data_IF_698687458296
#
_entry.id   IF_698687458296
#
_cell.length_a   1.000
_cell.length_b   1.000
_cell.length_c   1.000
_cell.angle_alpha   90.00
_cell.angle_beta   90.00
_cell.angle_gamma   90.00
#
_symmetry.space_group_name_H-M   'P 1'
#
loop_
_entity.id
_entity.type
_entity.pdbx_description
1 polymer ?
#
# COMPACT_ATOMS: atom_id res chain seq x y z
N UNK A 1 17.79 13.21 -3.90
CA UNK A 1 18.24 11.82 -3.79
C UNK A 1 17.20 11.44 -4.71
N UNK A 2 18.05 10.72 -5.44
CA UNK A 2 17.36 9.27 -5.94
C UNK A 2 17.39 8.28 -4.98
N UNK A 3 16.05 7.27 -4.91
CA UNK A 3 16.56 5.93 -4.33
C UNK A 3 16.45 5.14 -5.26
N UNK A 4 17.46 4.21 -5.99
CA UNK A 4 17.78 3.69 -7.34
C UNK A 4 17.59 2.16 -6.75
N UNK A 5 15.71 1.71 -6.31
CA UNK A 5 15.58 0.57 -6.33
C UNK A 5 16.38 -0.48 -7.05
N UNK A 6 16.97 -1.64 -6.57
CA UNK A 6 17.26 -2.77 -7.11
C UNK A 6 16.25 -3.77 -6.94
N UNK A 7 15.63 -3.88 -6.61
CA UNK A 7 14.52 -5.06 -6.43
C UNK A 7 13.43 -4.68 -7.02
N UNK A 8 12.81 -3.34 -6.79
CA UNK A 8 11.79 -2.75 -6.44
C UNK A 8 11.27 -1.94 -8.37
N UNK A 9 10.38 -2.47 -9.20
CA UNK A 9 10.43 -1.93 -10.11
C UNK A 9 9.57 -0.88 -10.66
N UNK A 10 8.01 -0.62 -8.98
CA UNK A 10 7.04 0.13 -9.54
C UNK A 10 6.30 -0.53 -8.09
N UNK A 11 5.70 0.22 -7.56
CA UNK A 11 4.83 0.60 -6.65
C UNK A 11 3.52 1.42 -6.91
N UNK A 12 2.47 1.24 -6.59
CA UNK A 12 1.07 1.83 -6.26
C UNK A 12 0.39 1.88 -4.89
N UNK A 13 -0.52 2.80 -4.33
CA UNK A 13 -1.51 3.09 -3.59
C UNK A 13 -2.54 3.83 -3.68
N UNK A 14 -3.66 3.20 -4.06
CA UNK A 14 -4.94 4.01 -4.51
C UNK A 14 -5.73 3.52 -3.43
N UNK A 15 -6.86 4.57 -2.89
CA UNK A 15 -8.42 4.50 -2.61
C UNK A 15 -9.45 5.45 -3.35
N UNK A 16 -10.43 4.77 -3.34
CA UNK A 16 -11.45 5.58 -4.20
C UNK A 16 -12.85 5.30 -2.97
N UNK A 17 -13.29 6.24 -2.80
CA UNK A 17 -14.66 6.51 -2.05
C UNK A 17 -15.71 6.56 -2.64
N UNK A 18 -16.98 5.65 -2.45
CA UNK A 18 -18.26 5.80 -3.30
C UNK A 18 -19.30 4.90 -2.70
N UNK A 19 -20.02 5.46 -2.61
CA UNK A 19 -21.51 5.01 -1.80
C UNK A 19 -21.60 4.47 -0.23
N UNK A 20 -20.05 5.38 0.54
CA UNK A 20 -19.45 4.76 1.64
C UNK A 20 -19.12 3.31 1.90
N UNK A 21 -18.25 2.63 0.49
CA UNK A 21 -17.51 1.85 0.61
C UNK A 21 -16.30 2.20 0.02
N UNK A 22 -15.25 2.27 0.74
CA UNK A 22 -13.87 2.09 0.35
C UNK A 22 -13.08 1.41 -0.24
N UNK A 23 -12.19 1.57 -1.64
CA UNK A 23 -11.86 0.64 -2.17
C UNK A 23 -10.60 0.68 -2.55
N UNK A 24 -9.62 -0.28 -1.74
CA UNK A 24 -7.96 -0.07 -1.30
C UNK A 24 -8.14 -1.02 -2.32
N UNK A 25 -6.59 -0.66 -2.96
CA UNK A 25 -5.71 -1.20 -3.78
C UNK A 25 -3.98 -0.67 -3.69
N UNK A 26 -3.19 -1.66 -3.51
CA UNK A 26 -1.68 -1.59 -3.23
C UNK A 26 -1.34 -2.95 -4.09
N UNK A 27 -0.28 -2.08 -4.97
CA UNK A 27 0.58 -3.08 -5.79
C UNK A 27 1.82 -2.74 -5.91
N UNK A 28 2.54 -3.89 -6.06
CA UNK A 28 4.13 -4.26 -5.86
C UNK A 28 4.65 -4.59 -7.10
N UNK A 29 5.47 -4.63 -7.29
CA UNK A 29 6.27 -5.44 -8.84
C UNK A 29 7.70 -4.82 -8.49
N UNK A 30 8.23 -6.56 -8.43
CA UNK A 30 9.69 -6.80 -8.29
C UNK A 30 10.34 -6.34 -9.53
N UNK A 31 11.70 -6.31 -9.38
CA UNK A 31 12.32 -6.64 -10.49
C UNK A 31 12.54 -8.01 -10.65
N UNK A 32 13.88 -8.53 -11.81
CA UNK A 32 13.77 -9.65 -11.72
C UNK A 32 14.80 -9.83 -10.67
N UNK A 33 16.09 -9.41 -10.16
CA UNK A 33 16.38 -9.52 -9.23
C UNK A 33 15.97 -9.63 -7.58
N UNK A 34 14.51 -9.69 -7.59
CA UNK A 34 14.01 -9.40 -6.00
C UNK A 34 13.69 -11.15 -6.14
N UNK A 35 13.26 -11.43 -4.61
CA UNK A 35 12.73 -12.84 -4.77
C UNK A 35 11.47 -12.74 -4.10
N UNK A 36 11.36 -12.24 -2.87
CA UNK A 36 9.90 -12.03 -2.19
C UNK A 36 9.38 -10.52 -2.31
N UNK A 37 8.30 -10.47 -2.42
CA UNK A 37 7.32 -9.62 -2.44
C UNK A 37 6.56 -9.64 -0.96
N UNK A 38 6.46 -8.48 -0.33
CA UNK A 38 5.70 -8.27 0.46
C UNK A 38 4.56 -7.00 0.71
N UNK A 39 3.15 -6.85 0.99
CA UNK A 39 2.74 -5.83 0.62
C UNK A 39 1.83 -5.55 2.13
N UNK A 40 1.81 -4.63 2.41
CA UNK A 40 0.37 -4.35 3.40
C UNK A 40 0.18 -3.10 3.19
N UNK A 41 -1.32 -2.48 2.90
CA UNK A 41 -2.24 -2.05 2.76
C UNK A 41 -2.69 -1.71 3.98
N UNK A 42 -2.36 -0.16 4.70
CA UNK A 42 -3.64 0.50 6.03
C UNK A 42 -4.65 1.45 5.48
N UNK A 43 -5.41 1.33 5.51
CA UNK A 43 -6.49 2.33 5.76
C UNK A 43 -6.34 3.01 6.90
N UNK A 44 -6.13 4.36 6.39
CA UNK A 44 -6.27 5.48 7.61
C UNK A 44 -7.45 6.29 7.41
N UNK A 45 -7.78 6.99 8.88
CA UNK A 45 -8.85 8.05 8.76
C UNK A 45 -8.27 9.01 9.69
N UNK A 46 -8.35 10.46 9.25
CA UNK A 46 -8.02 11.76 10.02
C UNK A 46 -9.06 11.91 10.99
N UNK A 47 -8.53 11.91 12.00
CA UNK A 47 -9.23 12.69 13.17
C UNK A 47 -8.32 12.89 14.65
N UNK A 48 -8.73 14.24 15.25
CA UNK A 48 -7.54 14.99 16.13
C UNK A 48 -6.44 15.34 15.37
N UNK A 49 -6.17 15.62 14.20
CA UNK A 49 -4.91 16.22 13.84
C UNK A 49 -4.13 15.22 13.84
N UNK A 50 -4.65 14.08 13.43
CA UNK A 50 -3.89 12.39 13.23
C UNK A 50 -4.31 11.38 12.35
N UNK A 51 -3.88 10.79 11.97
CA UNK A 51 -4.00 9.47 10.71
C UNK A 51 -3.73 8.70 11.81
N UNK A 52 -5.22 7.84 11.77
CA UNK A 52 -5.70 6.82 13.20
C UNK A 52 -6.08 5.39 11.55
N UNK A 53 -5.30 4.30 12.55
CA UNK A 53 -5.39 2.93 11.43
C UNK A 53 -6.96 3.00 11.81
N UNK A 54 -7.18 2.36 10.39
CA UNK A 54 -9.17 1.68 10.10
C UNK A 54 -8.89 0.40 10.27
N UNK A 55 -8.33 -0.05 9.26
CA UNK A 55 -8.22 -1.43 9.00
C UNK A 55 -7.03 -1.92 8.44
N UNK A 56 -6.40 -3.14 8.32
CA UNK A 56 -5.10 -3.18 7.73
C UNK A 56 -5.37 -4.22 6.80
N UNK A 57 -4.19 -4.88 5.24
CA UNK A 57 -4.64 -6.26 4.95
C UNK A 57 -3.09 -6.71 4.43
N UNK A 58 -2.56 -7.51 4.20
CA UNK A 58 -1.23 -7.51 3.98
C UNK A 58 -1.04 -8.90 2.60
N UNK A 59 -0.54 -8.65 1.72
CA UNK A 59 -0.27 -10.05 0.48
C UNK A 59 1.63 -10.42 1.12
N UNK A 60 1.60 -11.72 0.06
CA UNK A 60 2.92 -11.93 0.32
C UNK A 60 2.98 -12.53 -1.57
N UNK A 61 3.93 -12.72 -1.79
CA UNK A 61 3.85 -13.19 -3.31
C UNK A 61 5.87 -13.74 -3.50
N UNK A 62 6.00 -14.85 -4.11
CA UNK A 62 7.07 -14.66 -4.88
C UNK A 62 7.57 -14.28 -6.09
N UNK A 63 5.98 -14.49 -7.02
CA UNK A 63 6.08 -14.20 -8.25
C UNK A 63 6.28 -12.99 -8.67
N UNK A 64 6.51 -12.10 -9.17
CA UNK A 64 6.52 -10.88 -10.43
C UNK A 64 6.05 -9.86 -9.78
N UNK A 65 4.93 -10.25 -9.12
CA UNK A 65 3.77 -8.75 -8.18
C UNK A 65 3.11 -9.22 -7.34
N UNK A 66 2.52 -8.48 -6.58
CA UNK A 66 1.65 -8.86 -5.45
C UNK A 66 1.10 -7.09 -4.95
N UNK A 67 0.14 -7.74 -4.56
CA UNK A 67 -1.58 -6.74 -4.61
C UNK A 67 -2.34 -6.73 -3.20
N UNK A 68 -2.65 -6.14 -2.54
CA UNK A 68 -3.74 -6.21 -2.28
C UNK A 68 -5.00 -5.18 -2.92
N UNK A 69 -6.14 -5.97 -2.70
CA UNK A 69 -7.03 -5.31 -3.82
C UNK A 69 -8.45 -5.59 -2.74
N UNK A 70 -9.14 -4.80 -1.64
CA UNK A 70 -10.29 -4.81 -0.87
C UNK A 70 -11.06 -3.84 -0.92
N UNK A 71 -12.39 -4.26 -0.01
CA UNK A 71 -13.27 -3.31 0.04
C UNK A 71 -13.60 -3.08 1.33
N UNK A 72 -13.73 -1.88 2.23
CA UNK A 72 -14.27 -1.42 3.56
C UNK A 72 -15.26 -0.58 3.76
N UNK A 73 -16.37 -1.13 4.24
CA UNK A 73 -17.27 0.03 4.52
C UNK A 73 -16.93 1.33 5.50
N UNK A 74 -16.80 2.53 4.96
CA UNK A 74 -16.18 3.73 5.49
C UNK A 74 -18.21 4.66 5.71
N UNK A 75 -17.65 5.53 6.57
CA UNK A 75 -18.43 6.76 7.34
C UNK A 75 -17.79 7.93 7.02
N UNK A 76 -19.03 8.96 7.20
CA UNK A 76 -18.40 10.60 6.70
C UNK A 76 -16.69 10.69 7.82
N UNK A 77 -15.92 11.53 6.47
CA UNK A 77 -14.77 11.99 7.13
C UNK A 77 -13.69 11.69 5.82
N UNK A 78 -12.50 11.90 6.58
CA UNK A 78 -11.27 11.75 5.15
C UNK A 78 -10.37 11.08 5.68
N UNK A 79 -10.07 10.00 4.49
CA UNK A 79 -9.44 8.60 4.37
C UNK A 79 -8.37 8.53 3.34
N UNK A 80 -7.13 8.02 3.68
CA UNK A 80 -5.98 7.75 2.91
C UNK A 80 -5.77 6.21 2.66
N UNK A 81 -4.75 5.63 2.32
CA UNK A 81 -4.42 4.35 2.17
C UNK A 81 -2.84 4.95 2.26
N UNK A 82 -2.01 4.31 3.63
CA UNK A 82 -0.81 3.79 3.51
C UNK A 82 -0.39 2.30 3.19
N UNK A 83 0.55 2.19 2.19
CA UNK A 83 0.81 1.13 1.64
C UNK A 83 2.21 0.94 1.73
N UNK A 84 2.88 0.08 3.03
CA UNK A 84 4.07 -0.47 3.22
C UNK A 84 4.27 -1.50 2.32
N UNK A 85 5.71 -1.50 1.91
CA UNK A 85 6.18 -2.75 0.93
C UNK A 85 7.12 -2.68 1.06
N UNK A 86 8.04 -4.43 1.03
CA UNK A 86 9.13 -4.79 1.34
C UNK A 86 9.71 -6.04 0.41
N UNK A 87 10.71 -5.47 -0.76
CA UNK A 87 10.85 -6.96 -1.64
C UNK A 87 12.41 -7.40 -1.08
N UNK A 88 12.65 -8.72 -0.37
CA UNK A 88 14.14 -9.16 -0.53
C UNK A 88 14.26 -9.60 -1.72
N UNK A 89 15.84 -9.29 -2.04
CA UNK A 89 16.32 -9.92 -2.65
C UNK A 89 17.70 -10.74 -2.42
N UNK A 90 18.70 -11.60 -3.05
CA UNK A 90 20.02 -12.24 -2.85
C UNK A 90 20.71 -11.80 -1.32
N UNK A 91 21.25 -10.54 -1.22
CA UNK A 91 21.76 -9.84 -0.41
C UNK A 91 21.32 -8.68 0.69
N UNK A 92 19.88 -8.93 0.53
CA UNK A 92 19.18 -7.71 1.65
C UNK A 92 17.28 -7.44 0.86
N UNK A 93 17.29 -6.39 2.08
CA UNK A 93 15.90 -6.36 1.01
C UNK A 93 15.61 -4.91 0.93
N UNK A 94 14.59 -4.62 -0.03
CA UNK A 94 14.15 -2.89 0.62
C UNK A 94 12.85 -2.58 0.77
N UNK A 95 12.22 -1.69 1.34
CA UNK A 95 11.35 -1.43 1.50
C UNK A 95 10.82 0.35 1.71
N UNK A 96 9.85 0.37 1.83
CA UNK A 96 9.37 1.83 1.40
C UNK A 96 8.00 2.16 2.18
N UNK A 97 7.19 2.83 1.97
CA UNK A 97 5.55 3.19 2.09
C UNK A 97 5.12 4.49 1.92
N UNK A 98 4.02 4.36 0.94
CA UNK A 98 3.48 5.11 -0.36
C UNK A 98 2.04 4.99 0.20
N UNK A 99 1.70 6.53 0.32
CA UNK A 99 0.32 6.93 0.74
C UNK A 99 -0.17 7.10 -0.60
N UNK A 100 -1.92 7.11 -0.25
CA UNK A 100 -2.78 7.39 -1.63
C UNK A 100 -3.40 8.87 -1.43
N UNK A 101 -3.87 9.35 -2.20
CA UNK A 101 -4.52 10.53 -2.61
C UNK A 101 -5.46 10.42 -0.96
N UNK A 102 -5.64 11.47 -0.32
CA UNK A 102 -6.54 11.75 0.63
C UNK A 102 -7.88 11.88 -0.29
N UNK A 103 -9.38 10.77 0.36
CA UNK A 103 -10.65 11.05 -0.56
C UNK A 103 -11.25 11.42 1.56
N UNK A 104 -11.81 12.07 1.22
CA UNK A 104 -13.07 12.91 1.94
C UNK A 104 -14.90 12.77 1.74
N UNK A 105 -14.99 12.04 2.04
CA UNK A 105 -16.73 11.41 2.00
C UNK A 105 -17.49 11.68 3.00
#
# INVERSE_FOLDING_TARGET
>A
MHVDYAYINRANSTLSISNGTAHIFGYVQRTTSGNKIYVESTLERYSGGSWNKVANWSASSSSYSASVSKTYSVSGGTYRVATYYSVSGATGSESDTLYSKTVSC
#
